data_IF_849414090874
#
_entry.id   IF_849414090874
#
_cell.length_a   1.000
_cell.length_b   1.000
_cell.length_c   1.000
_cell.angle_alpha   90.00
_cell.angle_beta   90.00
_cell.angle_gamma   90.00
#
_symmetry.space_group_name_H-M   'P 1'
#
loop_
_entity.id
_entity.type
_entity.pdbx_description
1 polymer ?
#
# COMPACT_ATOMS: atom_id res chain seq x y z
N UNK A 1 22.04 29.34 -1.03
CA UNK A 1 20.98 28.14 -1.19
C UNK A 1 20.19 27.92 -1.98
N UNK A 2 20.28 26.75 -2.95
CA UNK A 2 19.71 26.33 -4.04
C UNK A 2 18.03 25.91 -3.22
N UNK A 3 17.09 26.60 -3.26
CA UNK A 3 16.38 25.82 -2.93
C UNK A 3 15.65 25.12 -3.97
N UNK A 4 16.00 23.41 -4.04
CA UNK A 4 14.98 22.82 -5.17
C UNK A 4 14.00 22.39 -4.75
N UNK A 5 13.01 23.08 -5.51
CA UNK A 5 11.77 22.78 -5.46
C UNK A 5 11.36 20.77 -5.17
N UNK A 6 11.72 20.59 -3.91
CA UNK A 6 10.71 19.04 -3.98
C UNK A 6 9.28 19.11 -4.29
N UNK A 7 8.72 19.81 -4.48
CA UNK A 7 7.29 19.78 -5.51
C UNK A 7 7.53 19.09 -6.71
N UNK A 8 8.49 19.15 -7.71
CA UNK A 8 8.63 18.29 -9.18
C UNK A 8 8.66 16.88 -8.29
N UNK A 9 9.31 16.50 -7.61
CA UNK A 9 9.60 15.24 -7.51
C UNK A 9 8.35 14.18 -6.61
N UNK A 10 7.34 14.70 -5.81
CA UNK A 10 6.03 14.02 -5.23
C UNK A 10 5.35 13.40 -6.36
N UNK A 11 4.86 11.85 -6.67
CA UNK A 11 4.02 12.07 -7.20
C UNK A 11 2.34 12.45 -7.28
N UNK A 12 1.99 12.92 -8.40
CA UNK A 12 0.92 13.37 -8.38
C UNK A 12 -0.49 12.95 -6.96
N UNK A 13 -1.14 13.72 -6.25
CA UNK A 13 -2.36 13.06 -6.18
C UNK A 13 -3.58 14.01 -5.87
N UNK A 14 -4.78 12.37 -5.94
CA UNK A 14 -6.03 13.03 -6.51
C UNK A 14 -7.22 12.14 -5.14
N UNK A 15 -8.28 12.73 -5.21
CA UNK A 15 -8.97 12.47 -4.73
C UNK A 15 -9.23 10.75 -5.40
N UNK A 16 -9.64 9.74 -4.61
CA UNK A 16 -9.26 8.13 -5.48
C UNK A 16 -11.69 8.41 -5.58
N UNK A 17 -11.84 8.19 -6.87
CA UNK A 17 -12.73 7.64 -7.40
C UNK A 17 -13.33 6.24 -7.35
N UNK A 18 -14.33 5.98 -7.09
CA UNK A 18 -14.34 4.44 -7.48
C UNK A 18 -14.41 3.78 -8.28
N UNK A 19 -14.34 4.76 -9.27
CA UNK A 19 -14.37 4.26 -10.49
C UNK A 19 -12.77 3.83 -11.03
N UNK A 20 -11.92 4.57 -10.49
CA UNK A 20 -10.49 4.66 -11.39
C UNK A 20 -9.91 3.33 -10.61
N UNK A 21 -10.03 3.04 -9.26
CA UNK A 21 -9.36 2.44 -8.28
C UNK A 21 -10.70 1.45 -7.53
N UNK A 22 -11.42 1.21 -8.90
CA UNK A 22 -12.74 -0.03 -8.32
C UNK A 22 -12.75 -1.18 -7.59
N UNK A 23 -11.52 -1.88 -8.12
CA UNK A 23 -10.91 -3.37 -7.50
C UNK A 23 -10.51 -3.26 -6.03
N UNK A 24 -9.25 -1.67 -6.34
CA UNK A 24 -8.74 -1.70 -4.79
C UNK A 24 -9.87 -1.88 -4.17
N UNK A 25 -11.09 -0.83 -3.77
CA UNK A 25 -12.47 -0.44 -3.37
C UNK A 25 -12.37 -1.61 -2.70
N UNK A 26 -12.89 -2.44 -3.84
CA UNK A 26 -13.71 -3.77 -3.52
C UNK A 26 -12.95 -4.62 -2.36
N UNK A 27 -11.28 -4.51 -3.32
CA UNK A 27 -10.68 -5.67 -2.45
C UNK A 27 -10.32 -5.12 -1.22
N UNK A 28 -10.51 -3.78 -0.49
CA UNK A 28 -10.24 -3.54 0.85
C UNK A 28 -11.77 -3.67 1.83
N UNK A 29 -12.64 -3.21 0.88
CA UNK A 29 -14.16 -3.12 1.22
C UNK A 29 -14.49 -4.56 2.04
N UNK A 30 -13.86 -5.13 1.58
CA UNK A 30 -14.73 -7.00 1.81
C UNK A 30 -13.60 -7.31 2.69
N UNK A 31 -11.96 -6.68 3.21
CA UNK A 31 -11.50 -7.07 3.49
C UNK A 31 -10.71 -6.32 5.05
N UNK A 32 -11.75 -5.09 5.39
CA UNK A 32 -11.13 -4.26 6.52
C UNK A 32 -11.94 -4.32 7.50
N UNK A 33 -11.47 -4.14 8.81
CA UNK A 33 -12.43 -4.32 10.27
C UNK A 33 -13.58 -3.24 9.92
N UNK A 34 -12.76 -2.06 9.98
CA UNK A 34 -13.32 -0.38 9.33
C UNK A 34 -13.21 0.16 8.08
N UNK A 35 -14.64 -0.58 6.89
CA UNK A 35 -14.18 0.04 6.23
C UNK A 35 -14.47 1.57 5.96
N UNK A 36 -14.28 2.26 7.10
CA UNK A 36 -14.65 4.22 6.66
C UNK A 36 -13.63 4.92 6.50
N UNK A 37 -12.86 3.69 6.51
CA UNK A 37 -10.72 4.01 6.53
C UNK A 37 -10.40 4.68 4.75
N UNK A 38 -11.67 3.99 4.17
CA UNK A 38 -11.43 4.35 2.55
C UNK A 38 -12.23 5.68 2.15
N UNK A 39 -12.46 6.52 3.59
CA UNK A 39 -13.06 7.57 3.24
C UNK A 39 -11.73 8.71 3.40
N UNK A 40 -10.99 8.29 4.03
CA UNK A 40 -9.57 8.89 3.91
C UNK A 40 -8.33 8.69 3.27
N UNK A 41 -8.73 7.14 2.15
CA UNK A 41 -8.10 7.35 1.21
C UNK A 41 -7.58 8.21 0.28
N UNK A 42 -6.43 8.02 -0.25
CA UNK A 42 -5.14 8.97 -1.22
C UNK A 42 -5.13 8.09 -2.67
N UNK A 43 -5.54 8.96 -3.74
CA UNK A 43 -5.14 8.03 -5.05
C UNK A 43 -3.44 8.53 -5.04
N UNK A 44 -2.96 8.36 -5.62
CA UNK A 44 -1.30 8.31 -5.83
C UNK A 44 -0.97 7.96 -7.07
N UNK A 45 -0.81 8.59 -8.12
CA UNK A 45 -0.61 8.53 -9.59
C UNK A 45 0.66 8.21 -10.35
N UNK A 46 0.92 6.71 -10.42
CA UNK A 46 2.29 6.40 -10.97
C UNK A 46 2.35 5.90 -12.23
N UNK A 47 3.14 6.03 -13.07
CA UNK A 47 3.35 6.03 -14.49
C UNK A 47 1.48 5.47 -15.09
N UNK A 48 0.75 6.10 -15.17
CA UNK A 48 -0.57 6.63 -15.47
C UNK A 48 -1.31 5.55 -14.78
N UNK A 49 -1.33 4.84 -13.72
CA UNK A 49 -2.04 4.37 -12.77
C UNK A 49 -2.33 5.16 -11.46
N UNK A 50 -3.72 5.00 -11.00
CA UNK A 50 -3.80 5.56 -9.54
C UNK A 50 -3.38 4.15 -8.55
N UNK A 51 -2.75 4.57 -7.60
CA UNK A 51 -2.68 3.90 -6.58
C UNK A 51 -3.46 4.36 -5.36
N UNK A 52 -4.10 3.29 -5.01
CA UNK A 52 -4.74 3.48 -3.02
C UNK A 52 -4.01 3.75 -2.50
N UNK A 53 -3.94 4.76 -1.47
CA UNK A 53 -3.37 4.72 0.25
C UNK A 53 -4.26 4.73 0.74
N UNK A 54 -4.42 3.47 1.68
CA UNK A 54 -5.24 3.78 2.88
C UNK A 54 -4.72 4.22 3.74
N UNK A 55 -5.23 5.35 4.59
CA UNK A 55 -4.29 5.87 5.78
C UNK A 55 -4.76 4.73 7.17
N UNK A 56 -3.28 5.21 8.06
CA UNK A 56 -4.07 3.82 9.41
C UNK A 56 -4.91 5.12 10.43
N UNK A 57 -5.55 4.47 10.76
CA UNK A 57 -6.34 4.91 11.40
C UNK A 57 -7.24 3.66 12.55
N UNK A 58 -7.94 3.70 13.62
CA UNK A 58 -8.65 2.46 13.96
C UNK A 58 -7.90 1.27 14.39
N UNK A 59 -8.33 0.33 13.99
CA UNK A 59 -7.39 -1.32 14.19
C UNK A 59 -6.44 -1.19 13.52
N UNK A 60 -6.63 -0.16 11.94
CA UNK A 60 -5.30 -0.39 11.13
C UNK A 60 -3.80 0.41 11.91
N UNK A 61 -3.23 -0.49 11.84
CA UNK A 61 -1.65 0.30 12.52
C UNK A 61 -1.10 1.43 11.43
N UNK A 62 -1.07 0.60 9.95
CA UNK A 62 -0.40 0.64 8.94
C UNK A 62 -0.28 0.53 7.73
N UNK A 63 -0.20 0.63 6.82
CA UNK A 63 0.15 0.04 5.38
C UNK A 63 1.43 0.17 4.32
N UNK A 64 1.14 -0.05 2.88
CA UNK A 64 2.22 -0.24 2.36
C UNK A 64 1.93 0.12 0.88
N UNK A 65 2.60 0.71 0.05
CA UNK A 65 2.39 0.61 -1.70
C UNK A 65 3.68 0.11 -1.98
N UNK A 66 3.75 -1.09 -3.37
CA UNK A 66 3.94 -1.69 -3.63
C UNK A 66 4.32 -0.87 -5.39
N UNK A 67 5.67 -0.46 -5.99
CA UNK A 67 6.03 0.12 -7.17
C UNK A 67 7.79 -0.51 -7.66
N UNK A 68 7.52 -0.69 -8.98
CA UNK A 68 8.74 -1.03 -9.18
C UNK A 68 10.11 -0.53 -9.43
N UNK A 69 10.23 0.92 -9.26
CA UNK A 69 11.08 1.22 -9.69
C UNK A 69 11.26 1.94 -8.13
N UNK A 70 12.46 2.42 -7.99
CA UNK A 70 13.16 3.28 -6.82
C UNK A 70 12.50 4.59 -7.10
N UNK A 71 12.72 5.53 -8.00
CA UNK A 71 12.24 6.55 -8.73
C UNK A 71 10.70 6.88 -8.16
N UNK A 72 10.08 5.93 -8.79
CA UNK A 72 8.41 5.76 -7.71
C UNK A 72 8.29 5.99 -6.62
N UNK A 73 9.21 5.43 -5.60
CA UNK A 73 9.06 4.66 -4.12
C UNK A 73 9.23 6.41 -3.83
N UNK A 74 10.62 6.19 -4.07
CA UNK A 74 10.67 8.23 -3.74
C UNK A 74 9.37 9.20 -4.00
N UNK A 75 9.08 8.84 -4.99
CA UNK A 75 7.64 10.15 -5.51
C UNK A 75 6.51 9.45 -4.77
N UNK A 76 6.35 8.28 -4.33
CA UNK A 76 4.96 7.99 -3.52
C UNK A 76 5.75 8.71 -2.14
N UNK A 77 6.88 8.53 -1.75
CA UNK A 77 7.28 8.64 -0.18
C UNK A 77 7.05 10.51 -0.38
N UNK A 78 7.89 11.13 -1.00
CA UNK A 78 7.60 12.37 -0.93
C UNK A 78 5.73 13.07 -1.12
N UNK A 79 4.86 12.21 -1.84
CA UNK A 79 3.98 12.92 -2.02
C UNK A 79 2.89 12.60 -0.51
N UNK A 80 3.27 11.10 0.07
CA UNK A 80 2.28 10.58 1.06
C UNK A 80 2.98 11.32 2.59
N UNK A 81 3.95 11.61 2.66
CA UNK A 81 5.13 11.80 3.88
C UNK A 81 4.45 13.32 4.61
N UNK A 82 3.96 13.50 5.81
CA UNK A 82 4.08 14.33 6.50
C UNK A 82 1.77 14.61 6.77
N UNK A 83 1.28 13.54 5.85
CA UNK A 83 0.23 13.74 6.01
C UNK A 83 -0.49 13.24 7.27
N UNK A 84 -1.78 13.42 7.52
CA UNK A 84 -1.85 12.63 8.18
C UNK A 84 -2.66 11.46 7.91
N UNK A 85 -3.16 10.60 8.94
CA UNK A 85 -2.89 9.35 8.12
C UNK A 85 -2.11 8.40 7.63
N UNK A 86 -1.02 8.59 7.75
CA UNK A 86 0.65 8.20 6.88
C UNK A 86 1.85 8.78 8.27
N UNK A 87 2.02 7.70 8.91
CA UNK A 87 2.80 8.32 9.90
C UNK A 87 3.97 7.51 9.16
N UNK A 88 5.42 7.72 10.44
CA UNK A 88 6.39 6.73 10.08
C UNK A 88 6.76 6.50 8.58
N UNK A 89 6.62 7.28 7.92
CA UNK A 89 7.30 6.46 6.60
C UNK A 89 8.89 5.74 6.29
N UNK A 90 8.91 4.71 6.05
CA UNK A 90 9.87 3.81 5.25
C UNK A 90 10.17 3.19 4.24
N UNK A 91 11.23 3.07 3.32
CA UNK A 91 11.39 2.65 2.08
C UNK A 91 11.86 1.48 2.36
N UNK A 92 11.54 0.44 1.83
CA UNK A 92 11.66 -1.00 1.03
C UNK A 92 12.40 -1.23 0.44
N UNK A 93 14.00 -0.93 -0.08
CA UNK A 93 14.09 -1.11 -1.45
C UNK A 93 14.30 -2.40 -1.54
N UNK A 94 13.81 -3.30 -2.74
CA UNK A 94 15.06 -4.43 -3.21
C UNK A 94 15.67 -4.80 -4.16
N UNK A 95 17.30 -5.26 -4.14
CA UNK A 95 17.77 -5.39 -4.70
C UNK A 95 17.74 -6.35 -5.92
N UNK A 96 16.72 -7.33 -6.11
CA UNK A 96 16.62 -8.21 -6.49
C UNK A 96 15.49 -7.79 -7.90
N UNK A 97 15.84 -8.15 -9.22
CA UNK A 97 14.85 -7.83 -10.34
C UNK A 97 14.04 -8.68 -10.48
N UNK A 98 12.53 -8.14 -10.63
CA UNK A 98 11.13 -8.67 -10.81
C UNK A 98 10.91 -8.50 -8.97
N UNK A 99 11.31 -8.18 -8.34
CA UNK A 99 10.94 -7.65 -6.79
C UNK A 99 10.73 -6.46 -6.86
N UNK A 100 9.23 -6.11 -5.99
CA UNK A 100 8.58 -4.51 -5.62
C UNK A 100 9.73 -3.57 -4.91
N UNK A 101 9.34 -2.78 -4.71
CA UNK A 101 9.97 -1.82 -3.75
C UNK A 101 8.92 -1.42 -2.63
N UNK A 102 8.74 -1.39 -1.53
CA UNK A 102 7.58 -0.90 -0.54
C UNK A 102 7.49 0.44 0.09
N UNK A 103 6.72 1.28 0.03
CA UNK A 103 6.55 2.53 1.02
C UNK A 103 5.77 2.22 1.87
N UNK A 104 6.42 2.39 2.89
CA UNK A 104 5.87 1.86 4.07
C UNK A 104 5.16 3.20 4.93
N UNK A 105 4.25 2.96 5.68
CA UNK A 105 4.09 3.56 7.07
C UNK A 105 3.10 2.87 8.06
N UNK A 106 3.16 3.68 9.28
CA UNK A 106 2.79 3.34 10.70
C UNK A 106 4.57 2.31 11.35
N UNK A 107 4.09 1.51 12.50
CA UNK A 107 4.70 1.01 12.70
C UNK A 107 5.33 -0.51 11.91
N UNK A 108 6.33 -1.05 12.16
CA UNK A 108 6.92 -2.50 11.60
C UNK A 108 6.24 -3.22 11.30
N UNK A 109 6.20 -3.65 10.44
CA UNK A 109 4.99 -4.76 10.34
C UNK A 109 5.43 -6.30 11.04
N UNK A 110 4.55 -7.38 11.73
CA UNK A 110 5.07 -8.31 12.31
C UNK A 110 5.27 -9.48 11.10
N UNK A 111 5.84 -10.28 11.89
CA UNK A 111 6.42 -11.20 10.67
C UNK A 111 5.35 -12.28 10.41
N UNK A 112 4.42 -12.48 11.43
CA UNK A 112 3.84 -13.76 11.41
C UNK A 112 2.57 -13.59 10.80
N UNK A 113 2.11 -14.30 9.77
CA UNK A 113 1.00 -13.59 8.92
C UNK A 113 -0.68 -12.85 9.85
N UNK A 114 -1.15 -13.60 10.97
CA UNK A 114 -2.34 -13.42 11.55
C UNK A 114 -2.27 -11.36 12.18
N UNK A 115 -0.75 -11.41 12.92
CA UNK A 115 -0.38 -10.81 13.39
C UNK A 115 -0.48 -9.38 12.42
N UNK A 116 0.22 -9.60 11.19
CA UNK A 116 0.18 -8.85 9.73
C UNK A 116 -0.96 -8.34 9.35
N UNK A 117 -1.87 -9.48 9.46
CA UNK A 117 -3.55 -9.02 9.18
C UNK A 117 -3.70 -8.14 9.86
N UNK A 118 -3.75 -8.45 11.38
CA UNK A 118 -4.34 -7.72 11.97
C UNK A 118 -3.82 -6.49 12.34
N UNK A 119 -2.42 -6.21 11.95
CA UNK A 119 -1.57 -4.84 12.08
C UNK A 119 -1.99 -4.19 10.80
N UNK A 120 -2.75 -4.37 9.44
CA UNK A 120 -2.92 -4.18 8.48
C UNK A 120 -4.73 -3.26 8.59
N UNK A 121 -5.17 -3.79 9.59
CA UNK A 121 -6.64 -3.83 10.13
C UNK A 121 -7.75 -4.60 9.48
N UNK A 122 -6.99 -5.57 8.94
CA UNK A 122 -8.46 -6.52 8.11
C UNK A 122 -8.88 -7.37 9.56
N UNK A 123 -10.04 -7.54 8.66
CA UNK A 123 -11.39 -8.44 9.58
C UNK A 123 -10.99 -9.63 10.28
N UNK A 124 -11.09 -10.33 11.07
CA UNK A 124 -10.93 -11.90 11.60
C UNK A 124 -11.09 -12.70 10.57
N UNK A 125 -12.18 -12.88 9.66
CA UNK A 125 -12.76 -13.58 8.53
C UNK A 125 -12.21 -13.31 7.56
N UNK A 126 -11.47 -12.84 6.99
CA UNK A 126 -10.58 -11.82 6.40
C UNK A 126 -9.21 -12.66 6.32
N UNK A 127 -8.71 -12.68 7.59
CA UNK A 127 -7.39 -12.91 7.89
C UNK A 127 -7.32 -14.62 8.12
N UNK A 128 -8.61 -14.97 8.69
CA UNK A 128 -8.55 -16.87 8.54
C UNK A 128 -8.67 -17.27 7.23
N UNK A 129 -9.87 -16.14 6.20
CA UNK A 129 -9.64 -16.95 4.63
C UNK A 129 -8.48 -16.82 3.92
N UNK A 130 -7.40 -15.55 4.15
CA UNK A 130 -5.91 -16.02 3.77
C UNK A 130 -5.31 -16.93 4.45
N UNK A 131 -5.15 -17.03 5.94
CA UNK A 131 -4.42 -18.55 6.30
C UNK A 131 -4.60 -19.74 5.64
N UNK A 132 -5.99 -20.23 5.41
CA UNK A 132 -6.74 -21.31 5.13
C UNK A 132 -6.31 -21.47 3.70
N UNK A 133 -6.03 -20.51 2.78
CA UNK A 133 -5.86 -20.73 1.13
C UNK A 133 -4.21 -20.52 1.11
N UNK A 134 -3.30 -19.91 2.49
CA UNK A 134 -2.17 -19.64 1.96
C UNK A 134 -1.30 -21.26 2.86
N UNK A 135 -1.58 -21.73 3.48
CA UNK A 135 -1.69 -23.21 3.51
C UNK A 135 -1.23 -24.31 3.06
N UNK A 136 0.49 -24.09 3.04
CA UNK A 136 1.34 -24.40 2.71
C UNK A 136 2.42 -23.53 1.32
N UNK A 137 2.14 -22.64 1.17
CA UNK A 137 2.75 -21.73 0.87
C UNK A 137 3.82 -21.02 1.60
N UNK A 138 5.10 -21.78 2.23
CA UNK A 138 6.05 -20.91 2.66
C UNK A 138 7.00 -19.94 1.82
N UNK A 139 7.10 -18.86 2.02
CA UNK A 139 7.86 -18.23 1.52
C UNK A 139 8.31 -18.38 0.03
N UNK A 140 7.73 -17.13 -1.00
CA UNK A 140 8.01 -16.51 -1.94
C UNK A 140 7.92 -15.19 -1.72
N UNK A 141 8.88 -14.51 -2.40
CA UNK A 141 9.26 -13.32 -2.12
C UNK A 141 7.82 -12.69 -3.14
N UNK A 142 7.58 -11.17 -2.18
CA UNK A 142 6.15 -11.08 -2.94
C UNK A 142 6.74 -10.44 -4.45
N UNK A 143 6.25 -11.23 -5.13
CA UNK A 143 6.13 -11.05 -6.70
C UNK A 143 4.78 -9.51 -6.61
N UNK A 144 5.77 -8.66 -7.64
CA UNK A 144 4.78 -7.43 -8.04
C UNK A 144 3.99 -8.04 -9.11
N UNK A 145 2.30 -8.25 -8.40
CA UNK A 145 1.56 -8.78 -9.31
C UNK A 145 0.68 -7.61 -10.35
N UNK A 146 1.48 -7.37 -11.21
CA UNK A 146 0.98 -6.63 -12.33
C UNK A 146 -0.50 -7.54 -13.11
N UNK A 147 -1.54 -6.61 -12.93
CA UNK A 147 -2.46 -7.53 -13.67
C UNK A 147 -2.25 -7.83 -14.91
N UNK A 148 -1.71 -9.22 -15.21
CA UNK A 148 -1.77 -9.53 -16.38
C UNK A 148 -2.75 -9.73 -17.03
N UNK A 149 -3.19 -8.48 -17.89
CA UNK A 149 -4.03 -8.95 -19.12
C UNK A 149 -3.48 -10.40 -20.11
N UNK A 150 -4.58 -11.05 -20.01
CA UNK A 150 -4.64 -12.77 -20.62
C UNK A 150 -5.20 -11.96 -22.23
N UNK A 151 -4.73 -12.18 -23.10
CA UNK A 151 -5.57 -11.71 -24.47
C UNK A 151 -6.69 -12.47 -24.73
#
# INVERSE_FOLDING_TARGET
MLHFPLVRIAAPLCHPSPEECSEDYAWFRARLADPNLLDGAVGVKVNGAVLLAVPAGGSRRGGYLSVGTVADAVRVWAALRGRSGFPRFRLSLSAHRGTCHTVNWGPRQPREDAERGRHFGYAPSAIDTFLFLHRGFRKGAGRCSSPETDP
#
